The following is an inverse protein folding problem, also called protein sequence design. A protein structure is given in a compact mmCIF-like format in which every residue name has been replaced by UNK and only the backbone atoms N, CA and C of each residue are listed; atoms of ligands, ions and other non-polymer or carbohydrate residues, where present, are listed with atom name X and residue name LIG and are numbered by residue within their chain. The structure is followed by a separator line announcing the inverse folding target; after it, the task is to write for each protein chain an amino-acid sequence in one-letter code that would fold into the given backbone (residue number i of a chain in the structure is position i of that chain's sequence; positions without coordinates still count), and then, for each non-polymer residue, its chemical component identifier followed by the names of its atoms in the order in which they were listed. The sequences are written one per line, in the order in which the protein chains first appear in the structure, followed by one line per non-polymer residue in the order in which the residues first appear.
data_IF_193765606093
#
_entry.id   IF_193765606093
#
_cell.length_a   1.000
_cell.length_b   1.000
_cell.length_c   1.000
_cell.angle_alpha   90.00
_cell.angle_beta   90.00
_cell.angle_gamma   90.00
#
_symmetry.space_group_name_H-M   'P 1'
#
loop_
_entity.id
_entity.type
_entity.pdbx_description
1 polymer ?
#
# COMPACT_ATOMS: atom_id res chain seq x y z
N UNK A 1 -29.38 -17.31 -1.46
CA UNK A 1 -29.66 -16.25 0.22
C UNK A 1 -29.28 -14.63 -0.50
N UNK A 2 -29.63 -13.58 -1.01
CA UNK A 2 -28.90 -12.36 -0.68
C UNK A 2 -28.82 -12.09 0.36
N UNK A 3 -27.87 -11.49 1.18
CA UNK A 3 -27.45 -11.02 2.53
C UNK A 3 -27.81 -9.27 1.37
N UNK A 4 -28.84 -9.24 2.14
CA UNK A 4 -29.08 -7.39 1.89
C UNK A 4 -27.58 -6.60 3.20
N UNK A 5 -27.30 -5.85 2.87
CA UNK A 5 -26.35 -4.98 3.24
C UNK A 5 -26.65 -3.71 3.63
N UNK A 6 -27.15 -3.22 4.79
CA UNK A 6 -27.67 -1.64 5.16
C UNK A 6 -26.86 -0.60 4.62
N UNK A 7 -26.96 0.39 3.10
CA UNK A 7 -26.39 1.47 2.69
C UNK A 7 -26.62 3.17 3.45
N UNK A 8 -26.00 3.04 4.04
CA UNK A 8 -26.24 5.04 4.52
C UNK A 8 -25.63 5.79 3.20
N UNK A 9 -26.22 7.12 3.20
CA UNK A 9 -25.60 8.41 2.45
C UNK A 9 -25.21 9.48 3.68
N UNK A 10 -24.11 9.96 3.46
CA UNK A 10 -23.79 10.94 3.85
C UNK A 10 -23.10 12.11 2.61
N UNK A 11 -23.27 13.29 2.29
CA UNK A 11 -22.64 14.00 1.46
C UNK A 11 -21.00 14.05 1.20
N UNK A 12 -20.69 13.90 3.00
CA UNK A 12 -19.06 14.03 3.44
C UNK A 12 -18.51 12.61 2.88
N UNK A 13 -18.80 11.64 2.94
CA UNK A 13 -18.41 10.46 2.11
C UNK A 13 -18.38 10.78 0.93
N UNK A 14 -19.39 10.84 0.12
CA UNK A 14 -19.37 10.76 -1.54
C UNK A 14 -18.14 11.84 -1.78
N UNK A 15 -18.20 12.90 -1.22
CA UNK A 15 -17.27 14.09 -1.61
C UNK A 15 -15.59 13.20 -1.18
N UNK A 16 -15.31 12.81 -0.14
CA UNK A 16 -14.06 12.11 -0.11
C UNK A 16 -13.75 11.35 -1.02
N UNK A 17 -15.18 10.41 -1.31
CA UNK A 17 -14.81 9.00 -2.00
C UNK A 17 -14.40 9.45 -3.68
N UNK A 18 -15.14 10.86 -4.07
CA UNK A 18 -14.67 11.42 -5.03
C UNK A 18 -13.20 11.95 -5.56
N UNK A 19 -12.90 12.50 -3.98
CA UNK A 19 -11.48 12.63 -3.92
C UNK A 19 -10.51 11.89 -4.22
N UNK A 20 -10.78 10.57 -3.48
CA UNK A 20 -9.76 9.46 -3.82
C UNK A 20 -9.96 8.68 -5.46
N UNK A 21 -10.94 8.94 -5.77
CA UNK A 21 -11.23 8.72 -7.28
C UNK A 21 -9.90 9.75 -7.85
N UNK A 22 -10.07 10.81 -7.64
CA UNK A 22 -9.44 11.77 -8.62
C UNK A 22 -7.90 11.59 -8.28
N UNK A 23 -7.31 11.42 -6.62
CA UNK A 23 -5.74 11.39 -6.67
C UNK A 23 -5.72 9.92 -6.92
N UNK A 24 -6.45 8.76 -7.33
CA UNK A 24 -6.08 7.92 -7.88
C UNK A 24 -6.00 7.77 -9.09
N UNK A 25 -6.53 8.30 -9.99
CA UNK A 25 -6.44 9.00 -11.49
C UNK A 25 -5.17 9.86 -11.61
N UNK A 26 -4.54 10.43 -10.70
CA UNK A 26 -3.84 11.43 -11.03
C UNK A 26 -2.03 11.05 -10.66
N UNK A 27 -2.37 10.04 -9.13
CA UNK A 27 -1.43 9.12 -9.31
C UNK A 27 -1.09 7.83 -10.56
N UNK A 28 -1.55 7.56 -11.06
CA UNK A 28 -1.89 6.70 -11.84
C UNK A 28 -1.23 7.28 -13.60
N UNK A 29 -1.15 8.60 -13.71
CA UNK A 29 -0.94 9.45 -14.22
C UNK A 29 0.35 9.36 -14.39
N UNK A 30 1.02 9.93 -13.16
CA UNK A 30 2.44 10.74 -12.68
C UNK A 30 2.81 8.94 -13.03
N UNK A 31 2.90 8.00 -12.26
CA UNK A 31 3.14 6.47 -12.65
C UNK A 31 3.72 6.38 -13.68
N UNK A 32 2.82 6.32 -15.10
CA UNK A 32 2.73 6.43 -16.07
C UNK A 32 3.21 7.55 -16.43
N UNK A 33 3.88 8.46 -16.64
CA UNK A 33 4.76 9.43 -16.93
C UNK A 33 5.95 9.15 -16.42
N UNK A 34 6.49 8.59 -15.05
CA UNK A 34 7.40 7.94 -14.56
C UNK A 34 8.15 6.51 -15.10
N UNK A 35 7.15 5.71 -15.55
CA UNK A 35 7.55 4.38 -16.52
C UNK A 35 8.33 4.68 -17.33
N UNK A 36 7.56 5.66 -18.18
CA UNK A 36 8.13 6.18 -19.50
C UNK A 36 9.74 6.66 -19.42
N UNK A 37 9.58 7.78 -18.75
CA UNK A 37 11.14 8.09 -18.14
C UNK A 37 11.72 7.36 -17.60
N UNK A 38 11.75 6.24 -16.77
CA UNK A 38 12.54 4.85 -16.58
C UNK A 38 12.78 4.54 -17.69
N UNK A 39 11.55 3.93 -19.05
CA UNK A 39 12.16 3.18 -19.77
C UNK A 39 13.55 3.51 -20.77
N UNK A 40 13.43 4.81 -20.56
CA UNK A 40 14.78 5.82 -21.56
C UNK A 40 15.83 5.68 -20.61
N UNK A 41 16.23 4.80 -19.36
CA UNK A 41 17.19 4.98 -18.60
C UNK A 41 17.84 3.86 -19.03
N UNK A 42 19.20 3.68 -18.93
CA UNK A 42 20.40 2.89 -19.44
C UNK A 42 20.13 1.61 -18.30
N UNK A 43 20.19 0.16 -19.01
CA UNK A 43 20.32 -0.55 -17.96
C UNK A 43 21.23 -0.65 -16.98
N UNK A 44 20.75 -0.73 -15.78
CA UNK A 44 21.52 -0.56 -14.59
C UNK A 44 20.57 -0.42 -13.21
N UNK A 45 21.20 -0.11 -12.10
CA UNK A 45 20.31 -0.20 -10.53
C UNK A 45 19.40 1.06 -10.85
N UNK A 46 19.33 2.25 -11.12
CA UNK A 46 18.92 3.18 -11.51
C UNK A 46 17.28 2.69 -12.48
N UNK A 47 17.42 1.84 -12.85
CA UNK A 47 16.62 1.49 -14.16
C UNK A 47 15.47 0.57 -13.30
N UNK A 48 16.00 -0.66 -12.72
CA UNK A 48 15.76 -1.76 -11.76
C UNK A 48 15.15 -1.27 -11.15
N UNK A 49 15.40 0.43 -9.98
CA UNK A 49 14.81 0.79 -9.31
C UNK A 49 13.47 1.85 -9.53
N UNK A 50 13.80 2.33 -10.37
CA UNK A 50 12.07 3.01 -11.23
C UNK A 50 11.70 1.58 -11.62
N UNK A 51 11.34 0.74 -12.43
CA UNK A 51 10.94 -0.77 -12.34
C UNK A 51 10.17 -1.07 -11.31
N UNK A 52 10.89 -1.52 -10.15
CA UNK A 52 10.04 -1.70 -8.95
C UNK A 52 9.46 -1.02 -8.26
N UNK A 53 9.83 0.34 -8.47
CA UNK A 53 8.87 1.45 -7.83
C UNK A 53 7.55 1.64 -8.59
N UNK A 54 7.74 1.54 -9.73
CA UNK A 54 6.07 1.10 -10.63
C UNK A 54 5.65 0.49 -10.49
N UNK A 55 6.04 -0.79 -10.41
CA UNK A 55 5.32 -1.90 -10.21
C UNK A 55 4.35 -2.21 -8.89
N UNK A 56 5.41 -1.36 -7.83
CA UNK A 56 4.46 -1.53 -6.75
C UNK A 56 3.27 -0.47 -6.63
N UNK A 57 3.61 0.77 -7.41
CA UNK A 57 2.70 1.53 -7.45
C UNK A 57 1.35 1.43 -8.56
N UNK A 58 1.57 0.17 -8.95
CA UNK A 58 0.92 -0.30 -10.36
C UNK A 58 -0.32 -1.04 -8.63
N UNK A 59 0.09 -1.96 -8.04
CA UNK A 59 0.55 -3.04 -6.95
C UNK A 59 -0.95 -2.35 -5.73
N UNK A 60 -0.27 -0.93 -5.48
CA UNK A 60 -1.38 -0.41 -4.68
C UNK A 60 -2.19 0.46 -5.22
N UNK A 61 -2.34 0.80 -6.63
CA UNK A 61 -3.45 1.68 -7.38
C UNK A 61 -4.53 0.29 -7.63
N UNK A 62 -4.01 -1.15 -8.10
CA UNK A 62 -5.06 -2.08 -7.50
C UNK A 62 -5.18 -2.28 -6.44
N UNK A 63 -5.21 -2.07 -5.74
CA UNK A 63 -5.95 -2.32 -3.91
C UNK A 63 -6.44 -1.05 -3.82
N UNK A 64 -6.10 0.15 -4.22
CA UNK A 64 -6.97 1.41 -4.17
C UNK A 64 -8.06 1.35 -5.33
N UNK A 65 -7.90 0.89 -6.11
CA UNK A 65 -9.17 0.23 -7.07
C UNK A 65 -10.25 -0.54 -6.12
N UNK A 66 -9.93 -1.59 -5.31
CA UNK A 66 -11.13 -2.14 -4.49
C UNK A 66 -11.25 -1.66 -3.29
N UNK A 67 -10.30 -0.44 -2.44
CA UNK A 67 -10.83 -0.12 -1.39
C UNK A 67 -11.90 1.24 -2.42
N UNK A 68 -12.02 1.50 -3.45
CA UNK A 68 -12.65 2.66 -4.30
C UNK A 68 -14.27 1.88 -4.31
N UNK A 69 -14.72 0.54 -4.92
CA UNK A 69 -15.37 -0.49 -5.14
C UNK A 69 -15.99 -1.01 -3.62
N UNK A 70 -15.53 -1.02 -3.17
CA UNK A 70 -15.92 -1.29 -1.41
C UNK A 70 -16.30 -0.19 -0.77
N UNK A 71 -16.19 0.96 -0.62
CA UNK A 71 -16.32 1.83 -0.25
C UNK A 71 -17.42 2.83 -1.20
N UNK A 72 -17.97 2.55 -2.18
CA UNK A 72 -18.66 3.46 -2.91
C UNK A 72 -20.11 3.91 -2.30
N UNK A 73 -20.45 2.86 -1.42
CA UNK A 73 -21.60 3.01 -1.01
C UNK A 73 -21.20 3.03 0.35
N UNK A 74 -21.95 4.01 1.40
CA UNK A 74 -21.23 3.83 3.20
C UNK A 74 -22.10 2.75 3.33
N UNK A 75 -21.30 1.57 4.03
CA UNK A 75 -21.97 0.18 4.53
C UNK A 75 -20.81 -0.88 5.44
N UNK A 76 -20.89 -1.75 6.12
CA UNK A 76 -20.43 -2.38 6.52
C UNK A 76 -18.84 -3.15 6.14
N UNK A 77 -19.12 -2.85 4.54
CA UNK A 77 -18.10 -3.25 3.62
C UNK A 77 -16.73 -2.68 3.60
N UNK A 78 -16.89 -1.34 4.82
CA UNK A 78 -16.04 -0.72 4.96
C UNK A 78 -14.67 -1.26 6.10
N UNK A 79 -15.25 -2.24 6.69
CA UNK A 79 -14.54 -3.33 7.44
C UNK A 79 -13.77 -3.83 6.42
N UNK A 80 -13.54 -4.07 5.52
CA UNK A 80 -12.93 -4.59 4.38
C UNK A 80 -11.61 -3.77 4.01
N UNK A 81 -12.34 -2.67 3.90
CA UNK A 81 -11.58 -1.65 3.27
C UNK A 81 -10.58 -1.04 4.62
N UNK A 82 -10.51 -0.99 5.51
CA UNK A 82 -9.74 -1.33 6.48
C UNK A 82 -8.50 -2.22 6.48
N UNK A 83 -8.76 -3.70 6.13
CA UNK A 83 -8.01 -4.40 5.34
C UNK A 83 -7.01 -3.96 4.65
N UNK A 84 -7.95 -3.89 3.39
CA UNK A 84 -6.92 -3.06 2.62
C UNK A 84 -6.14 -1.62 2.69
N UNK A 85 -6.25 -1.09 3.15
CA UNK A 85 -5.70 0.35 3.68
C UNK A 85 -4.29 -0.01 4.27
N UNK A 86 -4.44 -1.03 5.26
CA UNK A 86 -3.07 -1.43 5.76
C UNK A 86 -2.48 -2.02 4.19
N UNK A 87 -2.86 -3.03 3.44
CA UNK A 87 -2.37 -3.59 2.30
C UNK A 87 -1.99 -2.47 1.57
N UNK A 88 -2.67 -1.44 1.40
CA UNK A 88 -2.09 -0.34 0.28
C UNK A 88 -0.85 0.76 1.40
N UNK A 89 -1.33 0.76 2.39
CA UNK A 89 0.13 1.71 3.59
C UNK A 89 1.60 0.75 3.12
N UNK A 90 1.19 -0.38 3.23
CA UNK A 90 2.36 -1.39 3.31
C UNK A 90 3.31 -1.81 1.93
N UNK A 91 2.62 -1.57 1.05
CA UNK A 91 2.98 -1.74 -0.48
C UNK A 91 3.39 0.27 -0.97
N UNK A 92 2.90 1.08 -0.71
CA UNK A 92 3.20 2.68 -0.47
C UNK A 92 4.44 2.82 0.33
N UNK A 93 5.19 2.10 1.94
CA UNK A 93 5.82 2.20 2.19
C UNK A 93 6.82 1.39 1.67
N UNK A 94 6.56 0.26 1.13
CA UNK A 94 7.99 -0.37 0.18
C UNK A 94 8.26 0.08 -0.75
N UNK A 95 7.41 0.64 -1.59
CA UNK A 95 8.15 1.45 -2.86
C UNK A 95 8.82 2.89 -2.49
N UNK A 96 8.36 3.43 -1.10
CA UNK A 96 9.43 4.71 -0.72
C UNK A 96 10.34 4.16 -0.01
N UNK A 97 10.67 3.02 0.48
CA UNK A 97 11.86 2.42 0.92
C UNK A 97 12.49 2.19 -0.26
N UNK A 98 12.11 1.36 -0.85
CA UNK A 98 13.39 1.37 -2.12
C UNK A 98 13.87 2.55 -3.10
N UNK A 99 12.72 3.48 -3.26
CA UNK A 99 13.01 4.92 -3.76
C UNK A 99 13.89 5.57 -2.75
N UNK A 100 14.25 5.43 -1.38
CA UNK A 100 15.11 5.82 -0.49
C UNK A 100 16.70 5.79 -0.68
N UNK A 101 17.39 4.62 -1.27
CA UNK A 101 18.16 3.94 -1.13
C UNK A 101 18.93 4.22 -3.24
N UNK A 102 19.95 3.55 -3.33
CA UNK A 102 21.07 3.70 -4.72
C UNK A 102 20.75 2.70 -5.45
N UNK A 103 19.49 1.73 -5.22
CA UNK A 103 18.86 0.55 -6.07
C UNK A 103 18.84 -0.79 -5.76
N UNK A 104 20.06 -0.59 -4.05
CA UNK A 104 20.26 -1.89 -3.97
C UNK A 104 19.08 -2.84 -3.30
N UNK A 105 17.82 -2.26 -2.85
CA UNK A 105 16.39 -2.85 -2.19
C UNK A 105 15.91 -3.26 -3.61
N UNK A 106 15.79 -2.41 -4.46
CA UNK A 106 15.40 -2.89 -6.00
C UNK A 106 15.87 -4.13 -6.31
N UNK A 107 17.28 -4.15 -6.51
CA UNK A 107 18.34 -5.46 -6.93
C UNK A 107 17.57 -6.35 -6.20
N UNK A 108 17.45 -6.59 -4.68
CA UNK A 108 17.11 -7.57 -3.82
C UNK A 108 15.44 -8.12 -3.80
N UNK A 109 14.70 -7.05 -4.09
CA UNK A 109 13.26 -7.39 -4.57
C UNK A 109 13.12 -8.14 -5.78
N UNK A 110 13.78 -7.38 -7.25
CA UNK A 110 13.99 -8.55 -8.22
C UNK A 110 13.62 -9.77 -7.78
N UNK A 111 15.31 -9.52 -7.25
CA UNK A 111 15.59 -11.12 -7.13
C UNK A 111 14.83 -11.98 -6.39
N UNK A 112 14.19 -11.73 -5.31
CA UNK A 112 13.55 -12.20 -4.46
C UNK A 112 11.84 -12.69 -5.42
N UNK A 113 11.55 -11.90 -6.42
CA UNK A 113 10.30 -12.16 -7.25
C UNK A 113 10.74 -13.44 -7.78
N UNK A 114 11.58 -13.72 -8.50
CA UNK A 114 11.97 -14.46 -9.01
C UNK A 114 12.38 -15.90 -7.97
N UNK A 115 12.99 -15.58 -7.31
CA UNK A 115 13.42 -16.92 -6.21
C UNK A 115 11.40 -17.54 -5.31
N UNK A 116 10.46 -16.46 -5.37
CA UNK A 116 9.34 -16.73 -4.97
C UNK A 116 8.79 -17.55 -6.20
N UNK A 117 8.58 -16.84 -7.53
CA UNK A 117 8.42 -17.36 -8.25
C UNK A 117 8.73 -18.98 -8.59
N UNK A 118 10.26 -19.39 -8.47
CA UNK A 118 10.80 -20.37 -8.72
C UNK A 118 10.21 -21.28 -7.60
N UNK A 119 10.06 -20.85 -6.22
CA UNK A 119 9.72 -21.77 -5.30
C UNK A 119 8.47 -22.35 -4.74
N UNK A 120 7.79 -21.46 -5.37
CA UNK A 120 6.15 -21.60 -5.19
C UNK A 120 5.35 -22.19 -6.47
N UNK A 121 6.57 -22.65 -7.24
CA UNK A 121 6.22 -22.94 -8.65
C UNK A 121 5.26 -24.61 -8.31
N UNK A 122 6.34 -25.40 -7.79
CA UNK A 122 6.31 -27.00 -7.34
C UNK A 122 5.92 -26.98 -5.39
N UNK A 123 4.46 -26.99 -5.03
CA UNK A 123 4.53 -26.93 -3.83
C UNK A 123 3.98 -28.54 -3.70
N UNK A 124 4.19 -29.23 -2.66
CA UNK A 124 3.46 -30.48 -2.21
C UNK A 124 3.08 -30.44 -0.68
N UNK A 125 1.79 -30.68 -0.31
CA UNK A 125 0.93 -30.78 0.45
C UNK A 125 0.56 -31.77 1.06
N UNK A 126 0.54 -32.27 2.21
CA UNK A 126 0.31 -33.09 3.68
C UNK A 126 -1.07 -32.61 4.04
N UNK A 127 -2.17 -33.31 3.49
CA UNK A 127 -3.44 -32.85 4.62
C UNK A 127 -4.17 -34.53 5.00
N UNK A 128 -4.44 -34.54 5.67
CA UNK A 128 -5.32 -35.86 6.51
C UNK A 128 -4.10 -36.79 5.60
N UNK A 129 -2.92 -37.11 5.84
CA UNK A 129 -1.83 -38.49 5.20
C UNK A 129 -1.99 -38.29 3.41
N UNK A 130 -3.07 -37.11 2.88
CA UNK A 130 -2.71 -37.22 1.67
C UNK A 130 -2.12 -36.18 1.03
N UNK A 131 -1.15 -36.52 0.16
CA UNK A 131 -0.48 -35.69 -0.15
C UNK A 131 -0.88 -35.33 -2.07
N UNK A 132 -1.20 -33.67 -2.03
CA UNK A 132 -0.99 -33.32 -2.82
C UNK A 132 0.30 -32.24 -3.60
N UNK A 133 -0.09 -32.23 -4.90
CA UNK A 133 1.10 -31.26 -5.81
C UNK A 133 0.51 -30.13 -6.49
N UNK A 134 0.42 -28.98 -5.99
CA UNK A 134 0.28 -27.68 -6.58
C UNK A 134 1.27 -27.34 -7.33
N UNK A 135 1.52 -27.14 -9.27
CA UNK A 135 2.11 -27.14 -10.11
C UNK A 135 1.42 -25.53 -10.34
N UNK A 136 2.13 -24.66 -10.63
CA UNK A 136 1.74 -23.03 -11.07
C UNK A 136 2.60 -22.77 -12.04
N UNK A 137 1.91 -21.92 -13.08
CA UNK A 137 2.39 -21.94 -14.82
C UNK A 137 1.96 -20.21 -14.94
N UNK A 138 3.16 -19.66 -15.58
CA UNK A 138 4.65 -20.56 -16.18
C UNK A 138 5.20 -20.92 -15.26
N UNK A 139 6.26 -21.65 -15.53
CA UNK A 139 6.91 -22.24 -14.46
C UNK A 139 8.10 -21.67 -15.07
N UNK A 140 9.48 -21.27 -14.08
CA UNK A 140 10.92 -21.15 -14.40
C UNK A 140 11.49 -21.96 -14.59
N UNK A 141 12.41 -22.36 -15.67
CA UNK A 141 13.01 -23.40 -15.39
C UNK A 141 14.40 -23.13 -14.46
N UNK A 142 15.47 -24.24 -13.75
CA UNK A 142 16.30 -24.21 -12.77
C UNK A 142 17.25 -24.02 -13.22
N UNK A 143 17.80 -24.04 -14.61
CA UNK A 143 18.83 -23.41 -15.56
C UNK A 143 19.18 -21.98 -15.67
N UNK A 144 17.59 -21.24 -15.59
CA UNK A 144 17.48 -19.81 -15.74
C UNK A 144 19.05 -18.94 -14.98
N UNK A 145 19.85 -18.42 -15.53
CA UNK A 145 20.84 -17.65 -14.31
C UNK A 145 20.34 -17.10 -13.31
N UNK A 146 19.18 -16.06 -13.73
CA UNK A 146 18.34 -15.48 -12.41
C UNK A 146 17.80 -16.36 -11.62
N UNK A 147 17.49 -17.56 -11.87
CA UNK A 147 17.71 -18.85 -10.75
C UNK A 147 18.21 -18.51 -9.50
N UNK A 148 19.62 -19.24 -10.66
CA UNK A 148 20.88 -19.58 -9.80
C UNK A 148 21.41 -18.38 -8.60
N UNK A 149 21.02 -16.73 -9.28
CA UNK A 149 21.23 -16.32 -8.80
C UNK A 149 20.85 -16.00 -7.35
N UNK A 150 19.04 -15.31 -7.83
CA UNK A 150 18.06 -15.75 -6.86
C UNK A 150 18.39 -16.77 -5.42
N UNK A 151 18.59 -17.94 -5.94
CA UNK A 151 18.38 -19.02 -5.15
C UNK A 151 20.40 -18.88 -4.00
N UNK A 152 21.27 -18.13 -4.60
CA UNK A 152 22.72 -18.03 -3.73
C UNK A 152 21.83 -17.14 -2.63
N UNK A 153 21.52 -16.34 -2.77
CA UNK A 153 20.90 -15.62 -2.19
C UNK A 153 19.89 -15.72 -1.07
N UNK A 154 18.82 -16.22 -1.67
CA UNK A 154 17.58 -16.98 -0.62
C UNK A 154 17.43 -18.57 -0.58
N UNK A 155 18.14 -19.07 -0.94
CA UNK A 155 18.11 -20.50 -0.84
C UNK A 155 18.21 -21.51 -0.29
N UNK A 156 19.63 -21.15 0.65
CA UNK A 156 20.02 -21.41 2.12
C UNK A 156 19.44 -22.05 3.36
N UNK A 157 18.42 -21.64 3.69
CA UNK A 157 17.70 -22.05 5.04
C UNK A 157 15.87 -22.63 4.40
N UNK A 158 15.48 -23.59 5.62
CA UNK A 158 14.46 -24.55 5.53
C UNK A 158 13.40 -23.20 5.60
N UNK A 159 13.50 -21.55 6.37
CA UNK A 159 12.50 -20.85 6.47
C UNK A 159 12.34 -19.77 4.93
N UNK A 160 11.50 -19.38 4.47
CA UNK A 160 11.68 -18.35 3.53
C UNK A 160 12.23 -17.09 4.45
N UNK A 161 13.49 -16.75 3.45
CA UNK A 161 14.17 -15.60 3.82
C UNK A 161 12.61 -14.45 3.60
N UNK A 162 12.86 -13.38 4.72
CA UNK A 162 12.11 -12.29 3.98
C UNK A 162 12.70 -11.09 2.92
N UNK A 163 12.00 -10.64 2.13
CA UNK A 163 12.43 -9.83 0.54
C UNK A 163 13.36 -9.11 1.40
N UNK A 164 13.41 -8.29 2.92
CA UNK A 164 13.80 -7.15 3.73
C UNK A 164 14.40 -7.59 4.89
N UNK A 165 15.12 -7.28 5.58
CA UNK A 165 15.36 -7.22 6.72
C UNK A 165 15.18 -6.72 7.71
N UNK A 166 14.70 -5.31 7.47
CA UNK A 166 14.06 -4.18 7.38
C UNK A 166 12.66 -4.84 8.30
N UNK A 167 12.24 -4.30 9.31
CA UNK A 167 10.71 -4.06 9.68
C UNK A 167 10.24 -2.79 9.53
N UNK A 168 8.75 -2.33 9.44
CA UNK A 168 8.38 -1.31 9.10
C UNK A 168 8.58 0.02 9.68
N UNK A 169 8.68 -0.28 10.86
CA UNK A 169 9.93 0.95 11.62
C UNK A 169 11.11 1.42 11.05
N UNK A 170 12.13 0.19 11.01
CA UNK A 170 13.29 0.49 10.25
C UNK A 170 12.90 1.29 9.26
N UNK A 171 11.93 1.04 8.09
CA UNK A 171 11.80 1.32 6.79
C UNK A 171 11.10 2.53 6.97
N UNK A 172 10.22 3.55 7.97
CA UNK A 172 10.11 4.48 8.18
C UNK A 172 11.32 5.22 8.42
N UNK A 173 12.33 4.76 9.31
CA UNK A 173 13.16 5.51 9.67
C UNK A 173 14.37 5.77 8.36
N UNK A 174 14.73 5.05 7.89
CA UNK A 174 15.26 4.85 6.70
C UNK A 174 14.42 5.77 5.90
N UNK A 175 13.30 5.88 5.55
CA UNK A 175 12.96 6.81 4.40
C UNK A 175 13.03 8.21 5.11
N UNK A 176 13.00 8.71 6.70
CA UNK A 176 13.19 9.44 7.07
C UNK A 176 14.24 9.95 7.33
N UNK A 177 14.98 9.31 6.83
CA UNK A 177 16.78 9.84 6.91
C UNK A 177 17.02 11.06 5.32
N UNK A 178 16.24 10.82 4.59
CA UNK A 178 16.23 11.41 3.65
C UNK A 178 14.69 12.34 2.81
N UNK A 179 13.26 11.85 3.77
CA UNK A 179 12.19 12.61 4.01
C UNK A 179 11.74 12.36 5.09
N UNK A 180 11.63 13.53 6.26
CA UNK A 180 11.49 13.49 7.65
C UNK A 180 9.56 13.71 7.36
N UNK A 181 9.44 14.56 6.57
CA UNK A 181 7.75 14.67 5.70
C UNK A 181 6.98 13.28 5.71
N UNK A 182 7.76 13.16 4.97
CA UNK A 182 7.38 11.16 3.98
C UNK A 182 7.20 10.53 5.28
N UNK A 183 8.36 10.33 6.22
CA UNK A 183 8.18 9.34 7.46
C UNK A 183 7.26 9.25 8.38
N UNK A 184 7.11 10.90 8.41
CA UNK A 184 5.99 11.18 9.57
C UNK A 184 4.58 11.04 9.16
N UNK A 185 4.53 11.32 7.78
CA UNK A 185 3.04 10.91 7.34
C UNK A 185 2.71 9.35 7.33
N UNK A 186 3.70 8.62 7.14
CA UNK A 186 3.87 7.11 7.37
C UNK A 186 3.55 6.93 9.05
N UNK A 187 4.09 7.14 9.21
CA UNK A 187 3.86 6.81 11.12
C UNK A 187 2.46 7.32 11.40
N UNK A 188 2.37 8.37 11.04
CA UNK A 188 0.45 8.65 10.83
C UNK A 188 0.02 7.46 10.69
N UNK A 189 0.00 7.17 9.47
CA UNK A 189 -0.52 5.78 9.20
C UNK A 189 -0.58 4.49 9.68
N UNK A 190 0.48 4.19 10.43
CA UNK A 190 1.17 3.37 11.27
C UNK A 190 0.24 3.66 12.57
N UNK A 191 0.12 4.21 13.42
CA UNK A 191 -0.57 4.93 14.19
C UNK A 191 -1.87 4.47 14.31
N UNK A 192 -2.57 5.33 13.22
CA UNK A 192 -4.22 5.22 13.00
C UNK A 192 -5.10 3.84 12.70
N UNK A 193 -3.83 2.80 11.33
CA UNK A 193 -4.50 2.02 11.23
C UNK A 193 -3.92 0.30 11.32
N UNK A 194 -2.90 0.08 11.31
CA UNK A 194 -1.64 -0.80 11.65
C UNK A 194 -2.78 -1.88 12.42
N UNK A 195 -2.64 -1.32 13.85
CA UNK A 195 -2.89 -2.18 14.96
C UNK A 195 -4.36 -2.73 14.82
N UNK A 196 -5.69 -1.67 14.49
CA UNK A 196 -6.52 -1.61 13.84
C UNK A 196 -6.93 -2.34 13.02
N UNK A 197 -6.33 -2.52 11.84
CA UNK A 197 -6.83 -3.66 10.71
C UNK A 197 -6.61 -4.71 11.10
N UNK A 198 -4.91 -5.28 12.07
CA UNK A 198 -5.06 -6.24 12.07
C UNK A 198 -5.94 -7.27 13.14
N UNK A 199 -6.60 -6.45 13.76
CA UNK A 199 -7.57 -7.33 14.41
C UNK A 199 -8.32 -7.76 13.62
N UNK A 200 -8.80 -6.84 12.50
CA UNK A 200 -10.22 -7.06 11.45
C UNK A 200 -9.62 -8.37 10.53
N UNK A 201 -8.45 -7.84 9.80
CA UNK A 201 -7.76 -9.29 9.22
C UNK A 201 -7.93 -10.41 10.18
N UNK A 202 -7.20 -10.33 11.42
CA UNK A 202 -7.44 -11.89 12.36
C UNK A 202 -8.66 -12.30 12.30
N UNK A 203 -9.76 -11.89 12.48
CA UNK A 203 -11.08 -11.45 13.18
C UNK A 203 -11.14 -12.19 14.06
N UNK A 204 -10.54 -10.82 14.87
CA UNK A 204 -10.80 -10.77 16.29
C UNK A 204 -11.83 -10.59 16.95
N UNK A 205 -12.57 -11.15 18.12
CA UNK A 205 -13.79 -10.46 18.65
C UNK A 205 -14.04 -8.94 18.32
N UNK A 206 -12.81 -8.63 18.94
CA UNK A 206 -12.71 -7.21 19.31
C UNK A 206 -12.52 -6.28 17.89
N UNK A 207 -12.41 -6.60 16.69
CA UNK A 207 -12.77 -6.14 15.26
C UNK A 207 -13.96 -6.33 15.02
N UNK A 208 -14.38 -7.22 15.52
CA UNK A 208 -15.83 -7.62 14.87
C UNK A 208 -16.70 -6.71 15.88
N UNK A 209 -16.47 -6.25 17.00
CA UNK A 209 -17.56 -5.61 18.11
C UNK A 209 -17.08 -3.97 17.35
N UNK A 210 -16.41 -3.68 17.47
CA UNK A 210 -16.05 -1.94 16.87
C UNK A 210 -16.77 -1.81 15.51
N UNK A 211 -17.55 -2.76 14.78
CA UNK A 211 -19.03 -2.04 13.79
C UNK A 211 -20.13 -2.21 14.23
N UNK A 212 -20.21 -3.63 15.01
CA UNK A 212 -21.54 -3.22 15.60
C UNK A 212 -22.03 -2.99 17.34
N UNK A 213 -20.67 -3.09 18.07
CA UNK A 213 -21.39 -2.86 19.40
C UNK A 213 -21.53 -1.97 20.10
N UNK A 214 -21.37 -0.36 19.44
CA UNK A 214 -21.48 0.63 19.91
C UNK A 214 -22.06 1.92 19.32
N UNK A 215 -23.44 1.02 18.69
CA UNK A 215 -24.04 1.58 17.88
C UNK A 215 -25.76 1.53 18.81
N UNK A 216 -26.13 2.73 19.15
CA UNK A 216 -27.50 2.92 19.56
C UNK A 216 -28.44 3.01 19.03
N UNK A 217 -28.41 2.27 17.46
CA UNK A 217 -29.41 2.36 16.48
C UNK A 217 -29.22 2.67 15.26
N UNK A 218 -29.66 2.64 14.40
CA UNK A 218 -29.30 3.05 12.77
C UNK A 218 -28.12 4.17 12.89
N UNK A 219 -28.60 5.17 13.18
CA UNK A 219 -27.99 6.61 13.36
C UNK A 219 -25.86 6.42 13.79
N UNK A 220 -26.27 6.03 14.76
CA UNK A 220 -25.48 5.86 15.63
C UNK A 220 -23.94 4.53 14.70
N UNK A 221 -25.03 3.53 14.10
CA UNK A 221 -23.94 2.50 13.15
C UNK A 221 -23.36 3.43 11.89
N UNK A 222 -24.18 4.26 11.83
CA UNK A 222 -23.69 5.29 10.34
C UNK A 222 -22.78 6.12 10.58
N UNK A 223 -23.08 7.10 11.80
CA UNK A 223 -21.52 7.55 12.31
C UNK A 223 -20.73 6.46 12.55
N UNK A 224 -20.60 5.22 13.09
CA UNK A 224 -19.32 4.75 13.67
C UNK A 224 -18.38 4.15 12.35
N UNK A 225 -19.49 3.55 11.18
CA UNK A 225 -19.22 3.36 9.45
C UNK A 225 -18.21 4.31 8.70
N UNK A 226 -18.53 5.31 8.92
CA UNK A 226 -18.04 6.70 8.79
C UNK A 226 -16.79 7.14 9.11
N UNK A 227 -17.02 7.07 10.37
CA UNK A 227 -15.79 6.96 10.74
C UNK A 227 -14.59 5.94 11.09
N UNK A 228 -14.88 5.13 10.80
CA UNK A 228 -13.84 4.13 10.34
C UNK A 228 -13.47 4.54 8.08
N UNK A 229 -14.86 4.81 7.28
CA UNK A 229 -14.11 5.18 6.37
C UNK A 229 -13.26 6.41 6.15
N UNK A 230 -13.50 6.90 6.94
CA UNK A 230 -12.46 8.32 7.67
C UNK A 230 -10.86 7.82 7.53
N UNK A 231 -11.07 7.32 8.79
CA UNK A 231 -9.55 6.40 8.62
C UNK A 231 -9.00 5.73 7.32
N UNK A 232 -9.96 4.73 6.57
CA UNK A 232 -9.36 4.75 5.42
C UNK A 232 -8.92 5.63 4.50
N UNK A 233 -9.74 6.91 4.29
CA UNK A 233 -9.57 7.95 3.62
C UNK A 233 -8.28 8.73 4.12
N UNK A 234 -8.06 9.09 4.98
CA UNK A 234 -7.11 9.15 5.84
C UNK A 234 -5.71 8.52 5.45
N UNK A 235 -5.39 7.15 5.99
CA UNK A 235 -4.85 6.57 5.54
C UNK A 235 -4.20 6.46 4.07
N UNK A 236 -4.93 6.57 3.26
CA UNK A 236 -4.99 6.80 1.59
C UNK A 236 -4.17 7.62 1.64
N UNK A 237 -4.79 8.74 1.32
CA UNK A 237 -4.54 9.78 1.58
C UNK A 237 -2.70 10.27 1.80
N UNK A 238 -2.68 10.03 2.94
CA UNK A 238 -0.87 10.09 4.01
C UNK A 238 -0.17 9.68 3.41
N UNK A 239 -0.46 7.86 2.85
CA UNK A 239 0.60 7.22 2.19
C UNK A 239 0.68 7.59 0.74
N UNK A 240 0.24 7.83 0.03
CA UNK A 240 -0.22 8.44 -1.38
C UNK A 240 0.96 9.39 -1.01
N UNK A 241 0.65 10.98 -0.33
CA UNK A 241 1.43 11.89 0.06
C UNK A 241 2.74 11.13 0.42
N UNK A 242 2.56 10.95 1.35
CA UNK A 242 4.76 10.17 1.63
C UNK A 242 5.14 9.61 0.38
N UNK A 243 4.46 8.43 -0.11
CA UNK A 243 5.14 8.15 -1.57
C UNK A 243 5.37 8.62 -2.86
N UNK A 244 4.47 9.69 -3.12
CA UNK A 244 4.72 10.30 -4.13
C UNK A 244 5.89 11.61 -3.69
N UNK A 245 6.30 12.30 -2.30
CA UNK A 245 7.37 12.72 -1.93
C UNK A 245 8.70 12.02 -1.72
N UNK A 246 8.70 10.62 -1.52
CA UNK A 246 9.74 9.87 -2.03
C UNK A 246 10.36 9.47 -3.54
N UNK A 247 8.91 9.23 -4.32
CA UNK A 247 9.52 9.25 -5.59
C UNK A 247 9.89 10.45 -6.42
N UNK A 248 9.62 11.89 -6.07
CA UNK A 248 10.16 12.40 -6.75
C UNK A 248 11.47 12.84 -6.45
N UNK A 249 12.29 12.31 -5.65
CA UNK A 249 13.50 12.29 -5.95
C UNK A 249 14.58 11.49 -6.62
N UNK A 250 13.67 10.60 -7.25
CA UNK A 250 13.95 9.75 -8.14
C UNK A 250 13.84 10.72 -9.38
N UNK A 251 15.56 11.13 -10.16
CA UNK A 251 15.21 12.04 -11.16
C UNK A 251 14.33 12.05 -12.31
N UNK A 252 13.66 10.89 -12.21
CA UNK A 252 12.67 10.89 -13.52
C UNK A 252 11.55 11.09 -13.23
N UNK A 253 10.60 11.70 -12.06
CA UNK A 253 9.61 11.33 -11.79
C UNK A 253 8.72 13.06 -10.75
N UNK A 254 9.97 14.27 -10.81
CA UNK A 254 9.48 15.38 -9.95
C UNK A 254 9.04 16.07 -10.03
N UNK A 255 8.41 16.29 -11.29
CA UNK A 255 7.08 17.39 -11.36
C UNK A 255 5.64 16.60 -11.01
N UNK A 256 5.40 15.68 -11.60
CA UNK A 256 4.01 14.69 -11.71
C UNK A 256 4.14 14.31 -10.47
N UNK A 257 5.09 13.83 -9.67
CA UNK A 257 4.43 12.92 -8.37
C UNK A 257 4.39 14.00 -6.97
N UNK A 258 5.50 15.69 -7.23
CA UNK A 258 5.12 16.55 -6.69
C UNK A 258 3.74 16.65 -6.51
N UNK A 259 3.44 17.15 -7.69
CA UNK A 259 1.49 17.24 -7.89
C UNK A 259 0.95 16.61 -7.06
N UNK A 260 1.08 15.40 -6.98
CA UNK A 260 0.44 13.98 -6.79
C UNK A 260 0.38 14.51 -4.95
N UNK A 261 1.36 14.58 -4.66
CA UNK A 261 1.81 14.91 -3.12
C UNK A 261 0.88 15.99 -2.22
N UNK A 262 0.59 16.90 -3.44
CA UNK A 262 -0.01 18.55 -2.65
C UNK A 262 -1.50 17.78 -3.15
N UNK A 263 -1.68 17.20 -4.11
CA UNK A 263 -3.17 17.12 -3.96
C UNK A 263 -3.50 15.90 -3.13
N UNK A 264 -2.86 15.03 -2.38
CA UNK A 264 -3.56 14.56 -1.56
C UNK A 264 -3.27 15.08 -0.09
N UNK A 265 -2.69 15.97 0.01
CA UNK A 265 -2.47 16.68 1.48
C UNK A 265 -3.67 17.63 1.22
N UNK A 266 -4.07 18.33 0.15
CA UNK A 266 -5.17 19.66 -0.02
C UNK A 266 -7.05 18.83 0.40
N UNK A 267 -6.56 17.65 -0.15
CA UNK A 267 -7.81 16.32 0.16
C UNK A 267 -7.58 16.43 1.93
N UNK A 268 -6.89 16.56 2.48
CA UNK A 268 -7.15 16.40 4.20
C UNK A 268 -7.44 17.62 4.70
N UNK A 269 -6.75 18.35 4.06
CA UNK A 269 -7.01 20.07 4.84
C UNK A 269 -8.20 20.06 5.50
N UNK A 270 -9.32 19.93 4.79
CA UNK A 270 -10.70 20.49 5.09
C UNK A 270 -11.17 19.51 6.24
N UNK A 271 -10.80 18.53 6.76
CA UNK A 271 -10.96 17.52 7.72
C UNK A 271 -9.89 17.27 8.65
N UNK A 272 -8.93 18.11 8.91
CA UNK A 272 -7.81 18.36 10.09
C UNK A 272 -8.79 19.41 11.14
N UNK A 273 -7.77 19.49 12.36
CA UNK A 273 -7.96 20.77 12.87
C UNK A 273 -7.23 21.72 12.27
N UNK A 274 -7.32 23.05 12.88
CA UNK A 274 -6.79 24.48 12.35
C UNK A 274 -5.02 24.19 12.37
N UNK A 275 -4.47 23.73 13.57
CA UNK A 275 -3.60 23.52 14.08
C UNK A 275 -2.67 22.40 13.45
N UNK A 276 -3.18 21.52 13.25
CA UNK A 276 -2.51 20.64 11.97
C UNK A 276 -2.60 21.04 11.25
N UNK A 277 -3.62 21.70 10.44
CA UNK A 277 -3.91 22.25 9.15
C UNK A 277 -2.52 23.18 8.80
N UNK A 278 -1.95 23.90 9.82
CA UNK A 278 -0.62 24.90 9.24
C UNK A 278 0.42 24.07 8.95
N UNK A 279 0.57 22.68 10.19
CA UNK A 279 1.49 21.93 9.93
C UNK A 279 1.54 21.33 8.95
N UNK A 280 0.87 20.81 8.33
CA UNK A 280 0.27 19.95 6.96
C UNK A 280 0.60 21.00 5.91
N UNK A 281 0.21 21.87 5.83
CA UNK A 281 0.59 23.30 4.69
C UNK A 281 1.93 23.14 4.48
N UNK A 282 2.88 23.29 6.17
CA UNK A 282 3.93 23.45 5.77
C UNK A 282 4.96 22.59 5.34
N UNK A 283 4.06 21.37 5.67
CA UNK A 283 4.80 20.25 4.51
C UNK A 283 4.77 20.09 3.05
N UNK A 284 3.58 20.93 2.63
CA UNK A 284 3.23 21.15 1.18
C UNK A 284 4.41 21.59 0.30
N UNK A 285 5.41 22.33 0.88
CA UNK A 285 6.57 22.45 0.38
C UNK A 285 7.84 22.00 0.36
#
# INVERSE_FOLDING_TARGET
MRLEVDTFKTTSHAAAHEGLHQLAFELNQANVSFILSTAQLPHGAKRTQGSVVSSQIIAALGTLSSILEITQELSLRVKEAIALSRVFYETCLIAAFISSDEGESAEKAELYSVYKAFRTQTQFREVLGVKFGIKRQPAIRRDDPRVRDALEVFGGSSNVRPCFVENREEMVQCIGQHDRTAALLFGGVEAMVHDFASEVIHGSYYGAQMFDFLANGPQDKARNIESHFEAVYFSVCLSIAALARSVTRLQSAEAPMASVASSAVELLLPHVPEDLREQLCGLSL
#
